data_IF_925146601001
#
_entry.id   IF_925146601001
#
_cell.length_a   1.000
_cell.length_b   1.000
_cell.length_c   1.000
_cell.angle_alpha   90.00
_cell.angle_beta   90.00
_cell.angle_gamma   90.00
#
_symmetry.space_group_name_H-M   'P 1'
#
loop_
_entity.id
_entity.type
_entity.pdbx_description
1 polymer ?
#
# COMPACT_ATOMS: atom_id res chain seq x y z
N UNK A 1 7.71 7.01 -48.73
CA UNK A 1 6.37 7.03 -48.00
C UNK A 1 7.29 7.28 -46.59
N UNK A 2 6.72 8.25 -46.52
CA UNK A 2 6.83 8.90 -44.66
C UNK A 2 5.44 8.54 -44.05
N UNK A 3 5.26 7.44 -43.52
CA UNK A 3 4.24 7.32 -42.63
C UNK A 3 3.62 8.90 -41.74
N UNK A 4 2.72 9.23 -41.93
CA UNK A 4 2.01 10.37 -41.36
C UNK A 4 1.65 9.50 -40.16
N UNK A 5 2.20 9.93 -39.07
CA UNK A 5 1.92 9.96 -37.22
C UNK A 5 0.95 10.56 -37.28
N UNK A 6 -0.15 9.42 -37.11
CA UNK A 6 -1.80 10.36 -36.91
C UNK A 6 -1.23 11.25 -36.10
N UNK A 7 -1.57 12.25 -35.27
CA UNK A 7 -1.70 13.42 -34.17
C UNK A 7 -2.94 12.65 -33.65
N UNK A 8 -2.64 11.71 -32.66
CA UNK A 8 -3.69 11.24 -32.08
C UNK A 8 -4.40 12.83 -30.84
N UNK A 9 -5.62 12.71 -30.81
CA UNK A 9 -6.10 13.56 -30.16
C UNK A 9 -6.14 13.97 -28.63
N UNK A 10 -5.75 14.92 -27.84
CA UNK A 10 -5.12 15.09 -26.78
C UNK A 10 -5.97 13.84 -25.53
N UNK A 11 -7.57 13.89 -25.74
CA UNK A 11 -8.33 13.00 -25.58
C UNK A 11 -8.00 12.02 -25.47
N UNK A 12 -7.49 10.91 -26.72
CA UNK A 12 -7.51 9.70 -26.75
C UNK A 12 -5.94 9.38 -25.96
N UNK A 13 -4.99 10.47 -25.57
CA UNK A 13 -4.07 9.75 -25.00
C UNK A 13 -4.29 9.86 -23.68
N UNK A 14 -5.21 10.73 -22.78
CA UNK A 14 -5.39 11.13 -21.53
C UNK A 14 -6.77 9.68 -21.16
N UNK A 15 -7.53 9.21 -22.08
CA UNK A 15 -8.19 8.32 -21.83
C UNK A 15 -7.16 6.68 -22.00
N UNK A 16 -6.04 6.69 -22.92
CA UNK A 16 -4.69 5.63 -22.67
C UNK A 16 -4.57 5.64 -21.52
N UNK A 17 -3.80 6.42 -21.15
CA UNK A 17 -3.10 7.22 -19.73
C UNK A 17 -4.07 6.62 -18.79
N UNK A 18 -5.13 7.16 -18.50
CA UNK A 18 -5.85 6.82 -17.49
C UNK A 18 -6.13 5.11 -17.53
N UNK A 19 -6.65 4.15 -18.55
CA UNK A 19 -6.46 3.16 -18.48
C UNK A 19 -5.54 2.01 -18.26
N UNK A 20 -4.34 2.95 -18.74
CA UNK A 20 -2.96 2.08 -18.38
C UNK A 20 -2.88 2.08 -16.63
N UNK A 21 -2.75 3.39 -16.21
CA UNK A 21 -2.69 3.82 -14.52
C UNK A 21 -3.92 2.73 -13.97
N UNK A 22 -4.80 2.51 -13.98
CA UNK A 22 -6.24 1.86 -13.64
C UNK A 22 -5.22 0.57 -14.02
N UNK A 23 -4.88 0.32 -14.48
CA UNK A 23 -4.23 -1.28 -14.48
C UNK A 23 -3.10 -1.40 -13.70
N UNK A 24 -2.50 -0.45 -13.66
CA UNK A 24 -1.00 -0.49 -13.07
C UNK A 24 -1.68 -0.37 -11.53
N UNK A 25 -2.84 0.18 -11.20
CA UNK A 25 -3.08 0.21 -9.57
C UNK A 25 -3.81 -1.10 -9.43
N UNK A 26 -4.48 -1.56 -10.06
CA UNK A 26 -5.43 -3.06 -10.06
C UNK A 26 -4.15 -4.18 -9.72
N UNK A 27 -2.87 -3.70 -10.52
CA UNK A 27 -2.33 -5.21 -10.55
C UNK A 27 -1.31 -4.68 -8.80
N UNK A 28 -0.97 -3.60 -8.56
CA UNK A 28 -0.13 -3.22 -7.14
C UNK A 28 -1.79 -3.83 -6.38
N UNK A 29 -2.50 -2.73 -6.54
CA UNK A 29 -3.39 -3.41 -5.12
C UNK A 29 -3.61 -4.97 -5.08
N UNK A 30 -3.56 -5.75 -6.29
CA UNK A 30 -4.27 -7.60 -5.69
C UNK A 30 -2.61 -8.04 -5.42
N UNK A 31 -1.10 -7.45 -5.93
CA UNK A 31 -0.57 -8.09 -5.38
C UNK A 31 -0.08 -7.78 -3.92
N UNK A 32 -0.39 -6.49 -3.34
CA UNK A 32 -0.22 -6.20 -1.77
C UNK A 32 -0.94 -7.20 -1.07
N UNK A 33 -2.25 -6.64 -1.88
CA UNK A 33 -3.39 -8.08 -0.88
C UNK A 33 -3.12 -9.44 -0.75
N UNK A 34 -2.57 -9.83 -2.19
CA UNK A 34 -2.55 -10.94 -2.03
C UNK A 34 -1.17 -11.47 -1.07
N UNK A 35 0.06 -10.68 -0.94
CA UNK A 35 1.29 -10.80 -0.15
C UNK A 35 0.73 -10.46 1.64
N UNK A 36 -0.01 -9.66 1.82
CA UNK A 36 -1.05 -9.36 3.02
C UNK A 36 -1.63 -10.79 3.36
N UNK A 37 -2.90 -10.71 2.80
CA UNK A 37 -3.85 -11.77 3.24
C UNK A 37 -3.07 -13.17 3.21
N UNK A 38 -1.81 -13.55 2.62
CA UNK A 38 -0.70 -14.76 2.12
C UNK A 38 -0.76 -14.64 4.06
N UNK A 39 0.47 -13.81 4.25
CA UNK A 39 0.96 -13.67 6.26
C UNK A 39 -0.14 -13.79 6.71
N UNK A 40 -1.25 -13.59 6.85
CA UNK A 40 -2.30 -13.31 8.09
C UNK A 40 -2.82 -14.90 7.85
N UNK A 41 -3.13 -15.66 6.75
CA UNK A 41 -3.74 -16.99 6.20
C UNK A 41 -2.46 -17.60 7.00
N UNK A 42 -1.26 -17.77 6.96
CA UNK A 42 -0.30 -18.87 7.42
C UNK A 42 -0.55 -18.31 8.92
N UNK A 43 -0.29 -17.57 9.51
CA UNK A 43 -0.95 -17.52 10.60
C UNK A 43 -1.52 -18.28 11.34
N UNK A 44 -2.77 -17.97 10.34
CA UNK A 44 -4.23 -18.43 10.73
C UNK A 44 -4.09 -19.96 10.72
N UNK A 45 -3.83 -20.54 9.50
CA UNK A 45 -3.51 -21.71 9.57
C UNK A 45 -2.75 -22.55 10.11
N UNK A 46 -1.38 -22.08 11.06
CA UNK A 46 -0.85 -22.03 12.23
C UNK A 46 -1.76 -22.55 13.46
N UNK A 47 -2.70 -21.56 13.57
CA UNK A 47 -3.32 -22.18 14.92
C UNK A 47 -4.94 -22.85 15.06
N UNK A 48 -5.14 -23.27 13.08
CA UNK A 48 -6.51 -24.14 13.03
C UNK A 48 -5.89 -25.56 12.84
N UNK A 49 -4.36 -25.38 12.40
CA UNK A 49 -4.15 -26.84 11.99
C UNK A 49 -2.58 -26.62 13.01
N UNK A 50 -2.51 -27.07 14.47
CA UNK A 50 -1.24 -26.71 14.65
C UNK A 50 -0.40 -28.11 14.59
N UNK A 51 -1.10 -29.51 14.53
CA UNK A 51 0.07 -30.63 13.87
C UNK A 51 0.59 -30.55 12.41
N UNK A 52 0.13 -29.81 11.93
CA UNK A 52 0.62 -29.66 10.64
C UNK A 52 2.11 -29.03 10.41
N UNK A 53 2.24 -27.95 11.77
CA UNK A 53 3.44 -27.06 11.68
C UNK A 53 4.66 -27.52 12.59
N UNK A 54 5.94 -27.18 12.45
CA UNK A 54 6.78 -27.70 13.55
C UNK A 54 6.97 -26.87 14.51
N UNK A 55 7.75 -27.44 15.64
CA UNK A 55 7.29 -26.67 17.04
C UNK A 55 8.37 -25.42 16.63
N UNK A 56 9.29 -25.41 15.66
CA UNK A 56 10.06 -24.28 15.74
C UNK A 56 8.99 -23.05 15.15
N UNK A 57 8.32 -23.43 14.04
CA UNK A 57 7.16 -22.85 13.54
C UNK A 57 6.24 -22.32 14.04
N UNK A 58 5.97 -23.12 15.06
CA UNK A 58 4.63 -22.78 15.46
C UNK A 58 5.57 -21.98 16.77
N UNK A 59 6.18 -21.43 17.30
CA UNK A 59 6.64 -20.39 18.30
C UNK A 59 7.10 -19.21 17.38
N UNK A 60 7.51 -19.42 15.86
CA UNK A 60 8.12 -17.96 15.11
C UNK A 60 6.72 -17.69 14.64
N UNK A 61 5.79 -18.38 13.69
CA UNK A 61 4.56 -17.84 13.51
C UNK A 61 3.83 -17.35 14.04
N UNK A 62 4.08 -17.04 15.30
CA UNK A 62 2.92 -15.67 16.18
C UNK A 62 2.55 -14.33 15.52
N UNK A 63 2.13 -13.75 15.94
CA UNK A 63 1.51 -12.28 15.36
C UNK A 63 2.55 -11.04 16.33
N UNK A 64 3.04 -11.68 17.12
CA UNK A 64 4.14 -11.06 18.08
C UNK A 64 5.35 -11.16 17.35
N UNK A 65 6.03 -12.58 16.75
CA UNK A 65 7.01 -12.12 16.84
C UNK A 65 7.06 -12.15 15.00
N UNK A 66 5.93 -12.05 14.24
CA UNK A 66 6.27 -11.59 12.55
C UNK A 66 6.05 -9.93 12.18
N UNK A 67 5.05 -9.44 13.24
CA UNK A 67 5.23 -7.71 13.34
C UNK A 67 5.72 -7.27 14.20
N UNK A 68 5.54 -7.87 15.72
CA UNK A 68 6.49 -6.92 16.72
C UNK A 68 7.75 -6.74 16.59
N UNK A 69 8.67 -5.86 16.27
CA UNK A 69 9.87 -5.32 16.61
C UNK A 69 10.12 -5.45 18.05
N UNK A 70 11.47 -6.05 18.07
CA UNK A 70 12.15 -6.12 19.27
C UNK A 70 12.38 -4.69 19.93
N UNK A 71 12.68 -4.04 21.39
CA UNK A 71 12.68 -2.87 21.63
C UNK A 71 14.24 -2.66 20.83
N UNK A 72 14.50 -1.26 20.93
CA UNK A 72 15.29 -0.69 19.98
C UNK A 72 16.86 -0.69 21.05
N UNK A 73 16.30 -0.87 22.39
CA UNK A 73 17.67 -1.04 23.01
C UNK A 73 17.34 -2.19 24.18
N UNK A 74 17.16 -3.34 23.52
CA UNK A 74 17.45 -4.28 24.15
C UNK A 74 18.66 -4.77 24.60
N UNK A 75 18.73 -4.84 25.96
CA UNK A 75 20.27 -5.32 26.38
C UNK A 75 20.73 -6.18 25.84
N UNK A 76 21.84 -6.59 25.21
CA UNK A 76 22.26 -8.05 24.92
C UNK A 76 23.17 -8.15 22.93
N UNK A 77 23.90 -9.20 22.78
CA UNK A 77 24.27 -9.76 21.63
C UNK A 77 23.16 -9.92 20.26
N UNK A 78 22.90 -9.88 19.28
CA UNK A 78 22.21 -10.20 18.29
C UNK A 78 22.28 -11.56 18.10
N UNK A 79 21.58 -12.64 18.41
CA UNK A 79 21.40 -14.42 18.46
C UNK A 79 21.84 -14.54 17.49
N UNK A 80 21.16 -13.98 16.38
CA UNK A 80 21.36 -14.91 14.96
C UNK A 80 21.77 -13.76 13.69
N UNK A 81 22.10 -13.75 12.87
CA UNK A 81 21.97 -13.20 11.21
C UNK A 81 20.63 -12.95 11.26
N UNK A 82 19.71 -13.94 11.00
CA UNK A 82 18.89 -14.03 10.96
C UNK A 82 17.72 -13.74 10.92
N UNK A 83 17.84 -13.49 12.40
CA UNK A 83 16.62 -12.22 13.89
C UNK A 83 17.23 -11.47 13.43
N UNK A 84 18.42 -10.82 13.41
CA UNK A 84 18.72 -9.42 12.51
C UNK A 84 18.30 -8.43 11.62
N UNK A 85 18.33 -9.64 10.50
CA UNK A 85 18.06 -9.25 9.57
C UNK A 85 16.03 -9.18 9.31
N UNK A 86 15.35 -10.23 10.06
CA UNK A 86 13.59 -10.48 10.34
C UNK A 86 13.44 -8.77 11.33
N UNK A 87 14.47 -8.37 12.08
CA UNK A 87 14.06 -7.06 13.01
C UNK A 87 14.46 -6.22 11.94
N UNK A 88 15.38 -6.23 11.39
CA UNK A 88 15.45 -4.53 10.13
C UNK A 88 14.46 -4.81 9.36
N UNK A 89 13.92 -5.75 9.19
CA UNK A 89 12.41 -5.86 7.96
C UNK A 89 11.23 -5.14 8.77
N UNK A 90 11.36 -5.46 9.98
CA UNK A 90 10.12 -5.07 10.85
C UNK A 90 10.42 -3.67 10.83
N UNK A 91 11.48 -3.21 11.29
CA UNK A 91 11.38 -1.52 11.00
C UNK A 91 11.61 -0.93 9.88
N UNK A 92 12.00 -0.94 9.30
CA UNK A 92 11.97 -0.78 7.59
C UNK A 92 10.43 -1.00 7.10
N UNK A 93 9.72 -2.05 7.40
CA UNK A 93 8.08 -1.41 6.98
C UNK A 93 7.57 -1.08 7.78
N UNK A 94 7.58 -0.39 9.21
CA UNK A 94 6.74 0.80 10.05
C UNK A 94 7.34 1.76 9.39
N UNK A 95 8.46 1.77 9.72
CA UNK A 95 9.41 3.62 9.20
C UNK A 95 8.77 4.25 7.86
N UNK A 96 8.93 3.12 6.86
CA UNK A 96 9.35 2.98 5.00
C UNK A 96 7.30 3.21 5.23
N UNK A 97 7.04 2.25 5.59
CA UNK A 97 5.29 2.01 6.00
C UNK A 97 4.10 3.40 5.95
N UNK A 98 4.80 4.09 7.10
CA UNK A 98 4.57 5.12 8.04
C UNK A 98 4.84 6.34 7.08
N UNK A 99 6.05 7.15 6.47
CA UNK A 99 6.56 7.56 5.55
C UNK A 99 6.04 7.63 4.71
N UNK A 100 5.65 6.71 3.69
CA UNK A 100 4.73 6.33 2.42
C UNK A 100 3.48 7.32 2.84
N UNK A 101 2.59 6.45 3.81
CA UNK A 101 1.63 6.47 3.87
C UNK A 101 0.95 8.41 4.23
N UNK A 102 1.91 8.93 5.42
CA UNK A 102 2.07 10.34 5.58
C UNK A 102 1.86 11.02 3.92
N UNK A 103 3.11 10.96 3.47
CA UNK A 103 3.22 11.37 1.95
C UNK A 103 1.93 11.80 0.94
N UNK A 104 1.88 9.90 0.86
CA UNK A 104 0.20 9.83 -0.13
C UNK A 104 -0.77 10.65 0.85
N UNK A 105 -1.21 10.75 1.76
CA UNK A 105 -2.15 11.71 2.47
C UNK A 105 -2.24 13.19 2.24
N UNK A 106 -0.49 13.66 2.77
CA UNK A 106 -0.25 14.66 2.26
C UNK A 106 -0.71 15.10 0.60
N UNK A 107 -0.16 14.25 0.01
CA UNK A 107 -0.23 14.69 -1.46
C UNK A 107 -1.51 14.49 -1.86
N UNK A 108 -2.77 13.99 -1.62
CA UNK A 108 -4.27 14.03 -1.82
C UNK A 108 -4.76 15.03 -1.25
N UNK A 109 -4.25 15.24 -0.16
CA UNK A 109 -4.35 16.76 0.60
C UNK A 109 -4.36 18.08 -0.20
N UNK A 110 -3.11 17.88 -0.69
CA UNK A 110 -2.33 18.83 -1.79
C UNK A 110 -3.24 19.20 -3.15
N UNK A 111 -4.06 17.78 -3.62
CA UNK A 111 -4.48 17.66 -5.33
C UNK A 111 -5.66 18.40 -5.09
N UNK A 112 -6.53 18.92 -4.06
CA UNK A 112 -7.91 19.40 -4.04
C UNK A 112 -7.33 20.87 -3.98
N UNK A 113 -8.85 21.29 -4.69
CA UNK A 113 -8.76 23.06 -4.52
C UNK A 113 -9.36 23.32 -3.42
N UNK A 114 -9.52 22.92 -2.56
CA UNK A 114 -10.04 23.45 -1.29
C UNK A 114 -9.46 22.51 0.11
N UNK A 115 -9.50 23.40 0.98
CA UNK A 115 -8.81 22.71 2.18
C UNK A 115 -10.15 21.61 2.67
N UNK A 116 -8.90 20.40 3.44
CA UNK A 116 -9.94 19.77 3.98
C UNK A 116 -10.81 19.89 5.05
N UNK A 117 -11.87 19.57 5.21
CA UNK A 117 -12.62 19.54 6.16
C UNK A 117 -12.52 18.53 7.25
N UNK A 118 -13.01 18.62 8.06
CA UNK A 118 -12.99 17.24 9.19
C UNK A 118 -13.71 15.94 8.63
N UNK A 119 -14.44 16.27 7.80
CA UNK A 119 -15.16 14.78 7.58
C UNK A 119 -14.45 14.23 5.98
N UNK A 120 -13.68 14.98 5.53
CA UNK A 120 -12.75 14.58 4.50
C UNK A 120 -11.73 13.81 5.22
N UNK A 121 -11.04 14.63 6.38
CA UNK A 121 -9.98 13.66 7.00
C UNK A 121 -10.72 12.79 7.75
N UNK A 122 -11.38 12.69 8.33
CA UNK A 122 -12.53 11.29 8.64
C UNK A 122 -12.34 9.98 7.45
N UNK A 123 -12.71 10.39 6.57
CA UNK A 123 -13.09 9.84 5.63
C UNK A 123 -11.59 9.26 5.15
N UNK A 124 -10.62 10.15 5.13
CA UNK A 124 -9.41 9.61 4.44
C UNK A 124 -8.53 8.68 5.61
N UNK A 125 -9.01 8.54 7.01
CA UNK A 125 -8.51 7.95 7.97
C UNK A 125 -9.48 6.30 7.65
N UNK A 126 -10.64 6.56 7.74
CA UNK A 126 -11.59 5.06 7.29
C UNK A 126 -10.77 4.53 6.48
N UNK A 127 -10.43 4.69 5.15
CA UNK A 127 -10.57 4.73 4.01
C UNK A 127 -8.67 3.98 4.29
N UNK A 128 -7.59 4.88 5.07
CA UNK A 128 -6.61 4.17 5.69
C UNK A 128 -6.59 2.79 6.57
N UNK A 129 -7.45 3.03 7.23
CA UNK A 129 -7.71 2.02 8.36
C UNK A 129 -7.97 0.69 7.77
N UNK A 130 -9.25 0.88 7.27
CA UNK A 130 -10.20 -0.35 6.11
C UNK A 130 -9.35 -0.87 5.22
N UNK A 131 -8.63 -0.03 3.85
CA UNK A 131 -8.09 -0.63 3.13
C UNK A 131 -7.00 -1.43 3.84
N UNK A 132 -6.15 -0.73 5.08
CA UNK A 132 -4.58 -1.41 5.53
C UNK A 132 -5.06 -2.59 5.87
N UNK A 133 -6.44 -2.64 6.74
CA UNK A 133 -6.88 -4.11 7.73
C UNK A 133 -6.71 -5.13 6.12
N UNK A 134 -7.02 -4.61 5.13
CA UNK A 134 -7.32 -5.92 3.79
C UNK A 134 -6.21 -5.97 2.83
N UNK A 135 -5.71 -5.08 3.06
CA UNK A 135 -4.41 -4.87 1.77
C UNK A 135 -3.04 -4.79 2.35
N UNK A 136 -3.26 -4.39 3.75
CA UNK A 136 -1.77 -3.79 3.94
C UNK A 136 -1.53 -2.20 3.99
N UNK A 137 -0.81 -1.65 4.57
CA UNK A 137 -0.32 -0.35 4.70
C UNK A 137 0.31 0.02 3.14
N UNK A 138 0.47 -0.81 2.17
CA UNK A 138 0.88 -0.85 0.88
C UNK A 138 -0.46 -1.00 -0.11
N UNK A 139 -1.23 -1.49 0.38
CA UNK A 139 -2.32 -1.46 -0.51
C UNK A 139 -3.48 -0.16 0.17
N UNK A 140 -2.99 0.21 1.34
CA UNK A 140 -3.88 1.51 1.75
C UNK A 140 -2.69 2.58 0.41
N UNK A 141 -1.66 2.91 0.62
CA UNK A 141 -1.20 3.84 0.15
C UNK A 141 -1.39 3.76 -1.31
N UNK A 142 -1.66 2.55 -2.00
CA UNK A 142 -2.03 2.50 -3.29
C UNK A 142 -3.33 2.77 -3.82
N UNK A 143 -4.73 3.06 -2.82
CA UNK A 143 -5.78 3.14 -2.54
C UNK A 143 -5.88 4.90 -2.80
N UNK A 144 -5.05 5.37 -1.40
CA UNK A 144 -4.83 6.87 -1.62
C UNK A 144 -4.13 7.67 -2.82
N UNK A 145 -2.84 6.56 -3.75
CA UNK A 145 -2.52 7.25 -4.30
C UNK A 145 -3.59 7.21 -5.98
N UNK A 146 -4.11 6.25 -6.14
CA UNK A 146 -5.14 5.87 -6.80
C UNK A 146 -6.52 7.04 -6.94
N UNK A 147 -6.99 7.06 -5.68
CA UNK A 147 -8.11 7.73 -5.24
C UNK A 147 -7.59 9.03 -5.90
N UNK A 148 -6.57 9.29 -5.36
CA UNK A 148 -5.53 11.45 -5.97
C UNK A 148 -5.38 11.37 -7.65
N UNK A 149 -5.06 10.74 -8.21
CA UNK A 149 -4.87 10.23 -9.98
C UNK A 149 -6.55 10.32 -10.44
N UNK A 150 -7.35 9.54 -9.85
CA UNK A 150 -8.47 9.54 -10.87
C UNK A 150 -9.12 10.53 -10.28
N UNK A 151 -8.83 11.56 -9.19
CA UNK A 151 -9.58 12.78 -9.01
C UNK A 151 -8.55 13.76 -10.06
N UNK A 152 -7.57 13.88 -10.01
CA UNK A 152 -6.65 14.67 -10.83
C UNK A 152 -7.21 14.67 -12.39
N UNK A 153 -7.37 13.17 -12.89
CA UNK A 153 -7.09 13.32 -14.35
C UNK A 153 -8.86 13.51 -14.34
N UNK A 154 -10.19 13.33 -13.60
CA UNK A 154 -11.08 13.71 -13.77
C UNK A 154 -11.36 15.05 -14.10
N UNK A 155 -10.86 15.17 -13.35
CA UNK A 155 -10.57 17.75 -13.05
C UNK A 155 -10.14 17.97 -14.23
N UNK A 156 -9.06 17.61 -15.15
CA UNK A 156 -8.61 17.95 -16.24
C UNK A 156 -9.39 18.15 -17.13
N UNK A 157 -9.84 16.80 -17.44
CA UNK A 157 -11.00 15.77 -18.61
C UNK A 157 -12.40 16.86 -18.75
N UNK A 158 -12.38 17.92 -17.28
CA UNK A 158 -13.84 18.70 -16.97
C UNK A 158 -13.65 20.43 -18.18
N UNK A 159 -11.66 20.42 -17.91
CA UNK A 159 -11.21 21.76 -18.48
C UNK A 159 -10.71 21.95 -19.84
N UNK A 160 -10.76 20.52 -20.12
CA UNK A 160 -10.02 20.49 -21.47
C UNK A 160 -11.01 20.84 -22.92
N UNK A 161 -12.06 21.11 -22.69
CA UNK A 161 -13.02 21.35 -23.63
C UNK A 161 -13.15 22.81 -23.58
N UNK A 162 -12.23 23.98 -23.77
CA UNK A 162 -12.06 24.97 -24.28
C UNK A 162 -11.23 25.65 -25.22
#
# INVERSE_FOLDING_TARGET
>A
MRQLRGETSPLDDRMENRSFLRRAYLFAFASTSISHVATFATIAARNLFPPLFSPLAQETLTLNQVFLPPYFRAPGPMESMAVGIHNFFQYDQYVGSTAALVWAAATRANSRKSAMTFKDWACLVGELVGVGLIAGPAGALVSLMWNRDDCVLSDDDLYGEK
#
